data_IF_641602657574
#
_entry.id   IF_641602657574
#
_cell.length_a   1.000
_cell.length_b   1.000
_cell.length_c   1.000
_cell.angle_alpha   90.00
_cell.angle_beta   90.00
_cell.angle_gamma   90.00
#
_symmetry.space_group_name_H-M   'P 1'
#
loop_
_entity.id
_entity.type
_entity.pdbx_description
1 polymer ?
#
# COMPACT_ATOMS: atom_id res chain seq x y z
N UNK A 1 0.25 24.19 15.43
CA UNK A 1 -0.40 23.26 15.83
C UNK A 1 0.17 21.85 15.48
N UNK A 2 0.25 20.71 16.21
CA UNK A 2 1.19 19.86 16.30
C UNK A 2 0.64 18.70 16.33
N UNK A 3 -0.51 18.50 15.17
CA UNK A 3 -1.58 17.38 14.50
C UNK A 3 -1.06 16.76 13.59
N UNK A 4 -1.22 15.56 12.75
CA UNK A 4 -1.35 14.87 11.65
C UNK A 4 -2.01 15.57 11.19
N UNK A 5 -1.38 15.39 9.53
CA UNK A 5 -3.09 15.54 8.13
C UNK A 5 -4.15 14.17 8.30
N UNK A 6 -3.12 13.33 8.50
CA UNK A 6 -4.14 11.70 8.71
C UNK A 6 -4.97 11.88 10.08
N UNK A 7 -6.49 11.64 9.92
CA UNK A 7 -7.07 10.97 11.12
C UNK A 7 -6.84 9.93 11.27
N UNK A 8 -7.74 9.21 12.10
CA UNK A 8 -8.00 7.68 12.83
C UNK A 8 -8.32 7.23 11.69
N UNK A 9 -9.57 7.27 10.82
CA UNK A 9 -10.10 6.81 9.61
C UNK A 9 -9.05 6.56 8.59
N UNK A 10 -8.22 7.76 7.97
CA UNK A 10 -7.99 7.47 7.00
C UNK A 10 -6.05 6.98 7.20
N UNK A 11 -6.03 7.04 8.41
CA UNK A 11 -4.46 5.73 9.22
C UNK A 11 -5.30 4.39 8.27
N UNK A 12 -6.54 4.20 9.15
CA UNK A 12 -7.19 3.09 9.16
C UNK A 12 -7.77 2.54 7.51
N UNK A 13 -7.47 3.06 6.90
CA UNK A 13 -8.09 3.21 5.17
C UNK A 13 -6.67 3.07 4.75
N UNK A 14 -5.75 3.73 4.81
CA UNK A 14 -4.63 3.42 3.92
C UNK A 14 -4.06 2.03 4.58
N UNK A 15 -4.01 1.50 6.14
CA UNK A 15 -3.70 0.51 6.54
C UNK A 15 -4.07 -0.90 5.58
N UNK A 16 -6.01 -0.77 5.79
CA UNK A 16 -6.50 -1.42 5.40
C UNK A 16 -6.25 -2.24 3.49
N UNK A 17 -5.85 -0.84 2.77
CA UNK A 17 -5.68 -1.38 1.34
C UNK A 17 -4.19 -2.00 1.48
N UNK A 18 -3.27 -1.58 2.00
CA UNK A 18 -1.84 -1.99 2.03
C UNK A 18 -1.80 -3.34 2.61
N UNK A 19 -2.43 -3.98 3.49
CA UNK A 19 -2.78 -4.83 4.76
C UNK A 19 -3.20 -5.74 3.12
N UNK A 20 -3.90 -5.43 2.19
CA UNK A 20 -5.48 -6.07 1.83
C UNK A 20 -4.07 -6.84 0.31
N UNK A 21 -3.09 -5.60 0.02
CA UNK A 21 -2.32 -6.34 -1.12
C UNK A 21 -1.03 -7.14 -0.97
N UNK A 22 -0.35 -6.99 0.50
CA UNK A 22 0.54 -7.48 1.15
C UNK A 22 0.13 -9.19 1.63
N UNK A 23 -1.60 -9.13 1.82
CA UNK A 23 -1.97 -10.66 1.86
C UNK A 23 -2.42 -11.44 0.67
N UNK A 24 -3.15 -10.83 -0.41
CA UNK A 24 -3.49 -10.73 -1.71
C UNK A 24 -2.27 -11.85 -2.31
N UNK A 25 -1.04 -10.85 -2.68
CA UNK A 25 0.26 -11.30 -2.89
C UNK A 25 1.35 -12.64 -2.26
N UNK A 26 0.64 -12.48 -0.73
CA UNK A 26 0.85 -14.05 -0.24
C UNK A 26 0.00 -15.09 -0.18
N UNK A 27 -0.97 -14.85 -0.56
CA UNK A 27 -2.00 -16.06 -0.69
C UNK A 27 -1.27 -16.73 -2.14
N UNK A 28 -1.15 -15.52 -2.96
CA UNK A 28 -1.10 -16.34 -4.66
C UNK A 28 0.63 -16.91 -4.38
N UNK A 29 1.54 -16.56 -3.62
CA UNK A 29 3.07 -17.63 -3.48
C UNK A 29 2.47 -18.69 -2.55
N UNK A 30 1.88 -18.10 -1.66
CA UNK A 30 1.81 -19.81 -1.05
C UNK A 30 0.50 -20.56 -1.75
N UNK A 31 0.38 -20.46 -2.40
CA UNK A 31 -0.59 -21.43 -3.32
C UNK A 31 0.55 -21.53 -4.84
N UNK A 32 1.07 -21.04 -5.01
CA UNK A 32 2.11 -21.61 -5.78
C UNK A 32 3.10 -22.53 -5.12
N UNK A 33 3.44 -22.25 -3.88
CA UNK A 33 4.48 -23.08 -3.03
C UNK A 33 3.59 -24.65 -2.64
N UNK A 34 2.56 -24.58 -2.27
CA UNK A 34 1.25 -25.52 -1.96
C UNK A 34 0.89 -26.13 -3.35
N UNK A 35 1.67 -26.99 -3.56
CA UNK A 35 1.72 -27.85 -4.70
C UNK A 35 0.56 -28.67 -4.27
N UNK A 36 -0.79 -28.29 -5.05
CA UNK A 36 -1.78 -29.13 -4.28
C UNK A 36 -2.38 -30.64 -4.60
N UNK A 37 -1.46 -31.54 -4.30
CA UNK A 37 -0.88 -32.76 -4.72
C UNK A 37 -2.77 -34.09 -4.93
N UNK A 38 -3.54 -33.04 -4.14
CA UNK A 38 -4.82 -33.75 -3.84
C UNK A 38 -6.36 -33.63 -5.14
N UNK A 39 -5.91 -32.79 -5.94
CA UNK A 39 -7.10 -32.48 -6.99
C UNK A 39 -6.51 -32.16 -8.39
N UNK A 40 -6.53 -32.65 -9.57
CA UNK A 40 -6.06 -32.34 -10.75
C UNK A 40 -6.83 -31.15 -11.00
N UNK A 41 -8.41 -31.31 -10.84
CA UNK A 41 -9.15 -29.75 -11.28
C UNK A 41 -8.72 -28.63 -10.82
N UNK A 42 -8.75 -28.79 -9.33
CA UNK A 42 -8.55 -27.55 -8.46
C UNK A 42 -7.04 -26.79 -8.84
N UNK A 43 -6.47 -27.98 -9.24
CA UNK A 43 -4.84 -27.18 -9.67
C UNK A 43 -4.34 -26.81 -11.02
N UNK A 44 -5.48 -26.87 -11.99
CA UNK A 44 -5.52 -26.45 -13.29
C UNK A 44 -6.31 -25.01 -13.09
N UNK A 45 -7.49 -24.96 -12.41
CA UNK A 45 -8.13 -23.78 -11.96
C UNK A 45 -6.98 -22.75 -11.54
N UNK A 46 -6.27 -23.09 -10.50
CA UNK A 46 -5.46 -22.36 -9.54
C UNK A 46 -4.33 -21.85 -10.49
N UNK A 47 -3.43 -22.45 -11.39
CA UNK A 47 -2.95 -22.09 -12.23
C UNK A 47 -2.88 -21.08 -13.05
N UNK A 48 -4.63 -21.34 -13.97
CA UNK A 48 -4.65 -20.39 -14.47
C UNK A 48 -4.81 -18.89 -13.76
N UNK A 49 -5.19 -18.53 -12.49
CA UNK A 49 -5.16 -17.82 -11.41
C UNK A 49 -3.33 -17.44 -11.43
N UNK A 50 -2.89 -18.17 -11.40
CA UNK A 50 -1.26 -17.87 -11.37
C UNK A 50 -0.85 -17.08 -12.21
N UNK A 51 -0.96 -17.53 -13.14
CA UNK A 51 -0.81 -16.93 -14.73
C UNK A 51 -1.55 -15.36 -14.51
N UNK A 52 -2.59 -14.57 -14.18
CA UNK A 52 -2.81 -13.75 -13.68
C UNK A 52 -2.33 -12.78 -12.95
N UNK A 53 -1.57 -13.49 -11.94
CA UNK A 53 -0.59 -12.79 -10.26
C UNK A 53 -0.58 -11.19 -10.83
N UNK A 54 0.70 -11.48 -12.04
CA UNK A 54 1.11 -9.72 -12.36
C UNK A 54 0.11 -8.92 -12.70
N UNK A 55 -1.08 -9.39 -13.58
CA UNK A 55 -2.62 -8.59 -13.24
C UNK A 55 -3.25 -8.30 -12.17
N UNK A 56 -3.38 -9.24 -11.06
CA UNK A 56 -4.02 -8.83 -9.97
C UNK A 56 -2.97 -7.95 -8.99
N UNK A 57 -2.01 -8.02 -9.59
CA UNK A 57 -0.88 -7.20 -8.53
C UNK A 57 -1.17 -5.82 -9.33
N UNK A 58 -0.91 -5.86 -10.58
CA UNK A 58 -0.98 -3.83 -11.24
C UNK A 58 -2.56 -3.73 -10.40
N UNK A 59 -3.43 -4.51 -10.64
CA UNK A 59 -4.84 -4.18 -10.21
C UNK A 59 -5.05 -3.03 -9.07
N UNK A 60 -4.18 -4.11 -8.00
CA UNK A 60 -3.90 -3.94 -6.65
C UNK A 60 -3.05 -2.26 -6.41
N UNK A 61 -2.25 -2.04 -7.10
CA UNK A 61 -1.51 -0.97 -7.11
C UNK A 61 -1.83 0.27 -7.24
N UNK A 62 -2.87 -0.09 -8.70
CA UNK A 62 -3.71 1.00 -8.94
C UNK A 62 -5.07 1.54 -7.79
N UNK A 63 -5.56 0.74 -7.28
CA UNK A 63 -6.45 0.46 -6.15
C UNK A 63 -5.42 2.00 -5.19
N UNK A 64 -4.10 1.67 -4.90
CA UNK A 64 -3.47 2.12 -3.80
C UNK A 64 -3.53 3.60 -4.71
N UNK A 65 -3.03 3.81 -5.84
CA UNK A 65 -2.55 4.76 -6.79
C UNK A 65 -4.31 5.77 -6.34
N UNK A 66 -5.06 5.27 -6.43
CA UNK A 66 -6.73 5.93 -6.35
C UNK A 66 -6.55 6.50 -5.06
N UNK A 67 -6.55 5.39 -4.10
CA UNK A 67 -6.57 5.92 -2.25
C UNK A 67 -5.72 7.57 -2.53
N UNK A 68 -4.31 7.14 -2.56
CA UNK A 68 -3.67 8.65 -2.28
C UNK A 68 -4.16 9.76 -3.15
N UNK A 69 -4.30 9.80 -4.43
CA UNK A 69 -5.50 10.95 -4.93
C UNK A 69 -6.62 11.19 -4.30
N UNK A 70 -7.37 9.98 -3.61
CA UNK A 70 -8.42 10.70 -3.31
C UNK A 70 -8.00 11.30 -1.62
N UNK A 71 -7.00 10.86 -1.46
CA UNK A 71 -7.12 11.30 -0.07
C UNK A 71 -6.64 12.99 0.09
N UNK A 72 -5.36 13.25 -0.96
CA UNK A 72 -5.37 14.38 -0.90
C UNK A 72 -6.17 15.52 -1.74
N UNK A 73 -7.44 15.16 -2.55
CA UNK A 73 -8.26 15.90 -2.74
C UNK A 73 -9.08 16.16 -1.83
N UNK A 74 -9.83 15.38 -0.61
CA UNK A 74 -10.31 15.37 0.27
C UNK A 74 -9.80 16.22 1.52
N UNK A 75 -8.45 16.34 1.31
CA UNK A 75 -7.48 17.55 2.45
C UNK A 75 -6.94 19.02 2.02
N UNK A 76 -7.88 18.89 0.59
CA UNK A 76 -6.78 20.22 -0.14
C UNK A 76 -7.49 21.29 0.72
N UNK A 77 -8.67 21.68 1.17
CA UNK A 77 -9.20 22.85 1.93
C UNK A 77 -8.63 22.78 3.48
N UNK A 78 -7.89 21.54 3.75
CA UNK A 78 -6.95 21.35 5.10
C UNK A 78 -5.68 22.39 5.01
N UNK A 79 -5.33 21.92 3.81
CA UNK A 79 -3.80 22.21 3.46
C UNK A 79 -4.07 23.66 2.62
N UNK A 80 -4.72 23.80 2.59
CA UNK A 80 -4.73 25.50 2.15
C UNK A 80 -5.44 26.34 3.23
N UNK A 81 -5.83 25.75 4.60
CA UNK A 81 -5.83 26.74 5.25
C UNK A 81 -4.38 26.52 6.02
N UNK A 82 -4.07 25.56 5.98
CA UNK A 82 -2.62 25.21 6.99
C UNK A 82 -1.52 26.61 6.65
N UNK A 83 -1.70 26.55 4.93
CA UNK A 83 -0.62 27.16 4.09
C UNK A 83 -0.85 28.85 4.91
N UNK A 84 -2.52 29.31 4.78
CA UNK A 84 -3.02 30.42 4.84
C UNK A 84 -2.17 30.94 6.66
N UNK A 85 -2.31 30.18 7.50
CA UNK A 85 -1.72 30.76 8.80
C UNK A 85 -0.64 30.73 9.03
N UNK A 86 0.38 30.45 8.00
CA UNK A 86 1.69 30.53 8.01
C UNK A 86 2.67 29.24 8.29
N UNK A 87 2.15 27.64 7.40
CA UNK A 87 2.83 26.87 7.99
C UNK A 87 3.31 26.71 6.28
N UNK A 88 4.69 25.86 5.57
CA UNK A 88 5.28 25.91 4.94
C UNK A 88 4.66 24.50 3.59
N UNK A 89 4.31 24.41 2.72
CA UNK A 89 4.40 23.18 1.92
C UNK A 89 5.00 22.21 2.04
N UNK A 90 6.56 22.72 2.35
CA UNK A 90 7.52 21.42 2.58
C UNK A 90 7.14 20.69 4.23
N UNK A 91 6.84 21.61 5.54
CA UNK A 91 6.55 20.82 6.08
C UNK A 91 4.76 20.04 6.24
N UNK A 92 4.16 20.49 5.02
CA UNK A 92 2.89 19.51 4.59
C UNK A 92 3.40 17.97 4.13
N UNK A 93 4.32 18.62 3.15
CA UNK A 93 4.37 17.30 2.38
C UNK A 93 5.72 16.44 3.12
N UNK A 94 6.22 16.90 3.90
CA UNK A 94 7.12 15.77 5.20
C UNK A 94 6.44 15.03 6.10
N UNK A 95 5.71 16.36 6.45
CA UNK A 95 4.28 14.99 7.44
C UNK A 95 3.48 14.16 6.77
N UNK A 96 3.28 14.55 5.45
CA UNK A 96 2.70 12.97 4.64
C UNK A 96 3.36 12.16 4.77
N UNK A 97 4.47 12.60 3.76
CA UNK A 97 5.31 11.04 3.63
C UNK A 97 5.63 10.69 4.96
N UNK A 98 6.27 11.05 6.14
CA UNK A 98 6.17 10.09 7.35
C UNK A 98 5.22 9.70 7.45
N UNK A 99 3.75 9.98 7.78
CA UNK A 99 2.79 9.31 8.23
C UNK A 99 2.47 8.48 7.16
N UNK A 100 2.82 8.59 5.73
CA UNK A 100 2.50 7.31 4.47
C UNK A 100 3.66 6.29 4.86
N UNK A 101 4.61 6.70 4.88
CA UNK A 101 5.74 5.51 5.19
C UNK A 101 5.92 5.20 6.57
N UNK A 102 4.99 5.40 7.56
CA UNK A 102 5.08 4.75 9.03
C UNK A 102 3.54 3.56 8.60
N UNK A 103 2.65 4.06 8.13
CA UNK A 103 1.79 3.36 7.88
C UNK A 103 2.18 1.79 6.97
N UNK A 104 2.90 2.14 5.88
CA UNK A 104 3.94 0.89 5.10
C UNK A 104 4.14 0.28 6.19
N UNK A 105 5.31 1.14 6.70
CA UNK A 105 6.04 -0.07 7.35
C UNK A 105 5.61 -0.61 8.38
N UNK A 106 4.66 -0.28 8.84
CA UNK A 106 3.66 -0.95 10.48
C UNK A 106 2.93 -2.35 9.03
N UNK A 107 2.51 -1.99 8.26
CA UNK A 107 1.70 -3.05 7.14
C UNK A 107 3.10 -3.85 7.04
N UNK A 108 4.34 -3.60 6.58
CA UNK A 108 5.02 -4.29 6.03
C UNK A 108 5.86 -5.32 6.94
N UNK A 109 6.10 -5.04 8.48
CA UNK A 109 6.68 -5.55 9.20
C UNK A 109 5.09 -6.78 9.61
N UNK A 110 3.56 -6.29 9.82
CA UNK A 110 3.01 -6.96 9.71
C UNK A 110 3.17 -8.53 8.93
N UNK A 111 3.43 -7.68 7.27
CA UNK A 111 3.44 -9.15 6.65
C UNK A 111 4.50 -9.89 6.62
N UNK A 112 5.64 -9.49 7.10
CA UNK A 112 7.00 -10.18 6.98
C UNK A 112 6.71 -11.30 8.19
N UNK A 113 5.97 -10.72 9.50
CA UNK A 113 5.65 -11.55 10.45
C UNK A 113 4.65 -12.95 9.62
N UNK A 114 3.85 -12.67 9.16
CA UNK A 114 3.06 -13.78 8.37
C UNK A 114 3.84 -14.26 7.47
N UNK A 115 4.93 -14.29 6.60
CA UNK A 115 5.23 -14.78 5.71
C UNK A 115 6.29 -15.88 6.41
N UNK A 116 6.74 -15.32 7.77
CA UNK A 116 7.87 -16.36 8.61
C UNK A 116 7.45 -17.19 8.76
N UNK A 117 5.68 -17.10 9.57
CA UNK A 117 5.41 -18.19 10.29
C UNK A 117 4.66 -18.81 9.16
N UNK A 118 4.63 -18.99 7.48
CA UNK A 118 4.47 -19.41 6.30
C UNK A 118 5.54 -20.46 5.51
N UNK A 119 6.34 -19.64 6.38
CA UNK A 119 8.12 -20.26 5.51
C UNK A 119 8.22 -20.14 4.24
N UNK A 120 7.42 -18.64 3.60
CA UNK A 120 7.72 -17.86 2.25
C UNK A 120 8.76 -17.26 2.01
N UNK A 121 9.17 -16.75 0.61
CA UNK A 121 9.98 -16.18 -0.20
C UNK A 121 9.52 -14.58 0.15
N UNK A 122 10.51 -13.89 1.00
CA UNK A 122 10.28 -12.30 1.15
C UNK A 122 10.61 -11.60 -0.11
N UNK A 123 10.96 -11.73 -0.98
CA UNK A 123 11.32 -11.70 -2.21
C UNK A 123 10.01 -10.42 -3.18
N UNK A 124 9.32 -11.22 -3.25
CA UNK A 124 8.01 -10.07 -3.91
C UNK A 124 7.19 -8.99 -3.00
N UNK A 125 7.50 -9.67 -1.63
CA UNK A 125 6.98 -8.31 -0.58
C UNK A 125 7.95 -7.19 -0.77
N UNK A 126 9.21 -7.61 -1.31
CA UNK A 126 10.18 -6.24 -1.43
C UNK A 126 10.10 -5.43 -2.36
N UNK A 127 9.46 -6.34 -3.57
CA UNK A 127 9.04 -5.24 -4.98
C UNK A 127 8.18 -4.58 -4.62
N UNK A 128 7.07 -4.79 -3.67
CA UNK A 128 5.79 -4.20 -3.96
C UNK A 128 5.64 -2.82 -2.61
N UNK A 129 6.74 -3.06 -1.35
CA UNK A 129 7.35 -2.22 -0.92
C UNK A 129 7.61 -1.11 -1.70
N UNK A 130 9.18 -1.06 -2.37
CA UNK A 130 9.61 -0.17 -3.34
C UNK A 130 8.83 0.25 -4.58
N UNK A 131 7.62 -0.02 -4.84
CA UNK A 131 6.69 0.03 -5.43
C UNK A 131 5.47 1.02 -4.93
N UNK A 132 5.28 1.10 -3.43
CA UNK A 132 4.73 2.06 -2.86
C UNK A 132 5.14 3.08 -2.12
N UNK A 133 7.00 2.93 -2.11
CA UNK A 133 7.60 4.01 -1.62
C UNK A 133 7.07 4.94 -3.13
N UNK A 134 7.65 4.87 -4.39
CA UNK A 134 7.44 5.42 -5.63
C UNK A 134 6.31 5.91 -5.67
N UNK A 135 5.31 5.34 -5.20
CA UNK A 135 3.86 6.19 -5.03
C UNK A 135 3.38 7.20 -4.45
N UNK A 136 4.02 6.65 -3.21
CA UNK A 136 3.81 7.47 -1.97
C UNK A 136 5.22 9.13 -2.36
N UNK A 137 6.29 9.07 -3.04
CA UNK A 137 6.98 9.65 -3.39
C UNK A 137 5.96 11.11 -4.93
N UNK A 138 5.46 9.89 -5.68
CA UNK A 138 4.70 10.74 -6.50
C UNK A 138 3.12 11.41 -5.99
N UNK A 139 2.59 10.81 -5.16
CA UNK A 139 1.46 11.70 -4.61
C UNK A 139 2.25 12.80 -3.57
N UNK A 140 3.24 12.56 -2.91
CA UNK A 140 3.87 13.95 -2.88
C UNK A 140 4.19 14.84 -3.68
N UNK A 141 4.57 14.72 -4.71
CA UNK A 141 4.53 15.57 -6.16
C UNK A 141 3.59 16.48 -6.13
N UNK A 142 2.26 16.02 -6.18
CA UNK A 142 0.87 16.43 -6.35
C UNK A 142 0.47 17.40 -5.20
N UNK A 143 1.05 17.85 -4.22
CA UNK A 143 1.16 18.51 -2.83
C UNK A 143 1.57 19.20 -3.74
N UNK A 144 2.52 19.80 -4.43
CA UNK A 144 3.51 21.16 -4.58
C UNK A 144 2.66 21.33 -6.01
N UNK A 145 1.71 21.02 -6.32
CA UNK A 145 0.86 21.71 -8.05
C UNK A 145 -0.51 22.31 -7.33
N UNK A 146 -0.29 21.80 -6.26
CA UNK A 146 -1.51 22.74 -5.44
C UNK A 146 -1.23 24.16 -4.33
#
# INVERSE_FOLDING_TARGET
>A
MKYSLFRFNDVFEAFAIYFFCFVSNLILLYVKVADLEGSFILMSFIESIIDYQFVISIVLTFIMMIFHYQFLNRRKVEISCRILVGDTKQKIMIRYMLNSLAILLFTFLLSLSLNFYLDLNITSNLYLVLLFIVYILISVGQVNKE
#
